data_IF_060457389301
#
_entry.id   IF_060457389301
#
_cell.length_a   1.000
_cell.length_b   1.000
_cell.length_c   1.000
_cell.angle_alpha   90.00
_cell.angle_beta   90.00
_cell.angle_gamma   90.00
#
_symmetry.space_group_name_H-M   'P 1'
#
loop_
_entity.id
_entity.type
_entity.pdbx_description
1 polymer ?
#
# COMPACT_ATOMS: atom_id res chain seq x y z
N UNK A 1 -13.33 -4.22 -4.35
CA UNK A 1 -12.88 -3.97 -5.86
C UNK A 1 -11.44 -3.21 -5.53
N UNK A 2 -10.68 -3.18 -6.44
CA UNK A 2 -9.15 -2.38 -5.32
C UNK A 2 -9.38 -1.25 -5.82
N UNK A 3 -8.52 -0.43 -5.32
CA UNK A 3 -8.82 1.36 -4.98
C UNK A 3 -8.29 1.55 -6.66
N UNK A 4 -7.35 1.22 -6.95
CA UNK A 4 -6.61 1.49 -8.04
C UNK A 4 -7.81 1.14 -9.53
N UNK A 5 -8.41 0.40 -9.30
CA UNK A 5 -9.40 0.17 -10.44
C UNK A 5 -10.71 0.78 -10.42
N UNK A 6 -11.08 2.11 -10.03
CA UNK A 6 -11.78 3.17 -9.40
C UNK A 6 -11.27 4.08 -10.59
N UNK A 7 -9.83 4.30 -11.20
CA UNK A 7 -9.25 5.32 -11.85
C UNK A 7 -8.95 4.24 -13.69
N UNK A 8 -8.46 3.59 -13.29
CA UNK A 8 -7.71 2.97 -14.17
C UNK A 8 -8.43 1.96 -15.10
N UNK A 9 -8.66 2.14 -16.12
CA UNK A 9 -10.09 1.35 -17.07
C UNK A 9 -9.07 0.63 -18.38
N UNK A 10 -8.03 0.51 -18.17
CA UNK A 10 -7.25 -0.38 -18.92
C UNK A 10 -7.57 -2.22 -19.16
N UNK A 11 -8.26 -2.86 -20.20
CA UNK A 11 -8.93 -3.72 -20.20
C UNK A 11 -7.50 -4.82 -20.63
N UNK A 12 -6.53 -4.39 -20.86
CA UNK A 12 -5.52 -5.45 -21.07
C UNK A 12 -5.01 -5.72 -19.65
N UNK A 13 -4.93 -4.68 -18.65
CA UNK A 13 -4.26 -5.44 -17.27
C UNK A 13 -5.34 -5.96 -16.61
N UNK A 14 -6.99 -5.99 -16.90
CA UNK A 14 -8.23 -6.12 -15.79
C UNK A 14 -8.23 -8.00 -16.62
N UNK A 15 -7.64 -7.98 -17.64
CA UNK A 15 -8.14 -9.65 -18.55
C UNK A 15 -6.62 -10.40 -17.88
N UNK A 16 -5.49 -9.20 -17.63
CA UNK A 16 -4.21 -10.50 -17.42
C UNK A 16 -4.59 -10.86 -15.74
N UNK A 17 -4.76 -10.66 -14.97
CA UNK A 17 -5.41 -11.05 -13.63
C UNK A 17 -6.65 -11.80 -13.98
N UNK A 18 -6.35 -13.18 -13.62
CA UNK A 18 -7.34 -14.23 -13.19
C UNK A 18 -8.03 -13.66 -12.04
N UNK A 19 -8.24 -13.00 -10.90
CA UNK A 19 -8.39 -12.51 -9.68
C UNK A 19 -7.51 -11.89 -8.85
N UNK A 20 -7.92 -10.90 -7.71
CA UNK A 20 -7.54 -10.36 -7.18
C UNK A 20 -6.11 -10.82 -6.04
N UNK A 21 -6.16 -11.97 -5.80
CA UNK A 21 -5.44 -13.17 -4.83
C UNK A 21 -3.96 -13.22 -6.41
N UNK A 22 -4.16 -13.48 -7.44
CA UNK A 22 -3.41 -13.39 -8.31
C UNK A 22 -2.15 -11.82 -8.33
N UNK A 23 -3.19 -11.02 -8.38
CA UNK A 23 -2.63 -9.99 -9.40
C UNK A 23 -1.82 -9.05 -7.80
N UNK A 24 -1.93 -9.58 -6.59
CA UNK A 24 -1.83 -9.43 -5.38
C UNK A 24 -0.03 -9.80 -5.08
N UNK A 25 -0.67 -11.03 -5.39
CA UNK A 25 0.81 -12.37 -5.11
C UNK A 25 1.65 -12.09 -6.36
N UNK A 26 1.46 -11.35 -7.67
CA UNK A 26 2.40 -10.96 -8.73
C UNK A 26 3.02 -9.60 -8.35
N UNK A 27 2.34 -8.47 -7.91
CA UNK A 27 2.52 -7.45 -7.88
C UNK A 27 3.45 -7.32 -6.92
N UNK A 28 3.15 -7.90 -5.64
CA UNK A 28 4.29 -8.19 -4.30
C UNK A 28 5.37 -8.81 -4.44
N UNK A 29 5.60 -9.87 -5.43
CA UNK A 29 6.55 -10.55 -6.18
C UNK A 29 7.57 -9.66 -6.56
N UNK A 30 6.94 -8.85 -7.71
CA UNK A 30 7.74 -7.46 -8.41
C UNK A 30 8.25 -6.32 -7.16
N UNK A 31 7.93 -6.28 -6.40
CA UNK A 31 8.07 -5.28 -5.53
C UNK A 31 9.44 -5.82 -4.45
N UNK A 32 9.28 -6.96 -4.62
CA UNK A 32 10.39 -7.68 -3.41
C UNK A 32 11.78 -7.99 -3.83
N UNK A 33 12.96 -7.65 -3.67
CA UNK A 33 14.59 -8.37 -4.23
C UNK A 33 14.03 -9.54 -3.24
N UNK A 34 14.01 -9.93 -2.45
CA UNK A 34 13.61 -11.05 -1.43
C UNK A 34 12.10 -11.45 -1.44
N UNK A 35 11.72 -11.71 -2.28
CA UNK A 35 9.90 -12.04 -2.31
C UNK A 35 9.61 -13.38 -1.25
N UNK A 36 8.93 -13.48 -0.36
CA UNK A 36 8.17 -14.78 0.48
C UNK A 36 8.58 -15.42 -0.60
N UNK A 37 9.30 -17.47 -0.11
CA UNK A 37 9.21 -18.29 -1.33
C UNK A 37 8.26 -18.79 -1.21
N UNK A 38 6.73 -18.66 -0.38
CA UNK A 38 5.54 -19.41 -0.38
C UNK A 38 4.64 -18.32 -0.85
N UNK A 39 4.84 -16.73 -1.21
CA UNK A 39 4.17 -15.67 -1.42
C UNK A 39 3.26 -16.57 -3.20
N UNK A 40 2.24 -16.52 -3.21
CA UNK A 40 1.27 -16.68 -3.94
C UNK A 40 -0.22 -16.99 -4.42
N UNK A 41 -0.85 -17.39 -4.61
CA UNK A 41 -2.10 -17.48 -4.55
C UNK A 41 -3.41 -18.41 -4.97
N UNK A 42 -4.75 -18.72 -4.59
CA UNK A 42 -5.37 -19.94 -4.65
C UNK A 42 -7.04 -18.90 -4.90
N UNK A 43 -7.83 -19.84 -5.22
CA UNK A 43 -9.14 -19.61 -5.21
C UNK A 43 -9.90 -20.72 -4.60
N UNK A 44 -11.08 -20.15 -3.59
CA UNK A 44 -12.26 -20.47 -2.82
C UNK A 44 -13.53 -20.11 -2.96
N UNK A 45 -13.96 -21.17 -3.69
CA UNK A 45 -15.61 -20.85 -4.10
C UNK A 45 -16.02 -19.36 -4.66
N UNK A 46 -15.00 -19.55 -5.92
CA UNK A 46 -14.73 -18.75 -7.07
C UNK A 46 -14.10 -17.12 -6.37
N UNK A 47 -13.60 -16.91 -4.89
CA UNK A 47 -12.84 -15.69 -4.43
C UNK A 47 -11.60 -16.17 -4.27
N UNK A 48 -11.18 -15.26 -5.06
CA UNK A 48 -9.17 -15.24 -5.28
C UNK A 48 -8.79 -14.60 -4.17
N UNK A 49 -7.49 -15.56 -3.04
CA UNK A 49 -6.77 -14.65 -2.12
C UNK A 49 -5.29 -15.19 -2.32
N UNK A 50 -4.91 -14.11 -1.77
CA UNK A 50 -3.01 -13.89 -1.80
C UNK A 50 -3.04 -15.13 -0.45
N UNK A 51 -1.49 -15.80 -0.43
CA UNK A 51 -1.40 -16.45 0.38
C UNK A 51 0.34 -16.42 0.29
N UNK A 52 0.42 -16.17 1.59
CA UNK A 52 1.79 -15.90 2.06
C UNK A 52 1.74 -16.70 3.30
N UNK A 53 3.41 -16.74 3.44
CA UNK A 53 4.19 -17.36 5.30
C UNK A 53 3.67 -16.78 6.06
N UNK A 54 3.07 -17.45 7.29
CA UNK A 54 2.97 -16.74 8.35
C UNK A 54 4.16 -16.82 9.29
N UNK A 55 4.72 -15.59 9.37
CA UNK A 55 6.49 -15.91 9.74
C UNK A 55 6.05 -15.27 11.41
N UNK A 56 7.05 -15.62 12.30
CA UNK A 56 6.78 -14.68 13.66
C UNK A 56 8.47 -14.05 13.82
N UNK A 57 8.82 -13.87 12.72
CA UNK A 57 9.91 -13.49 12.45
C UNK A 57 9.79 -11.37 12.28
N UNK A 58 8.05 -11.73 11.66
CA UNK A 58 7.88 -10.37 10.82
C UNK A 58 7.45 -9.60 12.49
N UNK A 59 9.11 -8.35 12.15
CA UNK A 59 9.16 -7.33 13.01
C UNK A 59 8.43 -6.00 12.53
N UNK A 60 7.50 -4.90 12.86
CA UNK A 60 7.48 -3.99 12.78
C UNK A 60 7.84 -2.76 13.35
N UNK A 61 7.73 -1.64 12.69
CA UNK A 61 8.93 -0.50 13.28
C UNK A 61 8.30 0.00 14.85
N UNK A 62 9.00 0.10 15.51
CA UNK A 62 7.99 0.93 16.98
C UNK A 62 7.37 1.99 16.77
N UNK A 63 6.56 2.43 16.21
CA UNK A 63 6.54 3.53 15.97
C UNK A 63 5.71 4.77 17.16
N UNK A 64 5.77 4.14 18.51
CA UNK A 64 5.07 5.26 19.43
C UNK A 64 6.72 5.64 19.78
N UNK A 65 8.16 5.29 19.61
CA UNK A 65 9.46 6.08 20.31
C UNK A 65 9.16 7.30 18.71
N UNK A 66 8.64 7.04 17.76
CA UNK A 66 8.53 8.62 17.14
C UNK A 66 7.76 9.41 17.26
N UNK A 67 8.15 10.24 18.69
CA UNK A 67 7.31 11.57 18.87
C UNK A 67 7.59 13.22 18.17
N UNK A 68 8.85 13.06 17.70
CA UNK A 68 9.59 14.69 17.51
C UNK A 68 10.05 14.64 15.75
N UNK A 69 9.73 15.64 15.18
CA UNK A 69 10.09 15.80 13.47
C UNK A 69 11.46 15.18 13.71
N UNK A 70 12.73 15.77 14.75
CA UNK A 70 13.67 15.18 14.72
C UNK A 70 14.47 13.52 14.44
N UNK A 71 13.32 12.70 15.23
CA UNK A 71 13.40 11.63 15.04
C UNK A 71 12.67 11.13 13.85
N UNK A 72 11.67 11.14 13.39
CA UNK A 72 11.02 11.04 12.62
C UNK A 72 11.68 11.33 11.14
N UNK A 73 12.48 12.68 10.46
CA UNK A 73 13.25 12.37 9.36
C UNK A 73 13.88 11.96 8.90
N UNK A 74 15.00 11.19 9.98
CA UNK A 74 16.18 10.26 9.47
C UNK A 74 15.17 8.72 8.66
N UNK A 75 13.88 8.58 9.90
CA UNK A 75 13.01 7.23 9.00
C UNK A 75 12.41 7.82 7.82
N UNK A 76 11.85 9.11 7.60
CA UNK A 76 11.22 9.39 6.21
C UNK A 76 12.26 8.88 5.45
N UNK A 77 13.45 9.78 5.08
CA UNK A 77 14.83 8.90 4.42
C UNK A 77 15.20 8.17 3.99
N UNK A 78 15.21 6.86 4.65
CA UNK A 78 15.20 6.23 4.92
C UNK A 78 14.14 5.24 3.95
N UNK A 79 13.02 5.47 4.17
CA UNK A 79 11.64 4.89 4.32
C UNK A 79 11.68 5.42 2.15
N UNK A 80 11.68 6.66 2.13
CA UNK A 80 11.80 7.52 0.42
C UNK A 80 12.78 6.46 -0.20
N UNK A 81 13.78 6.04 0.56
CA UNK A 81 14.99 5.53 -0.76
C UNK A 81 14.35 4.16 -0.82
N UNK A 82 13.92 3.54 0.56
CA UNK A 82 13.84 1.96 0.42
C UNK A 82 12.43 1.74 -0.80
N UNK A 83 11.68 2.93 -0.72
CA UNK A 83 10.45 2.90 -1.79
C UNK A 83 11.04 3.52 -3.07
N UNK A 84 11.58 4.34 -3.00
CA UNK A 84 12.41 4.31 -4.55
C UNK A 84 13.03 3.00 -4.74
N UNK A 85 13.99 2.64 -3.95
CA UNK A 85 14.53 0.86 -4.69
C UNK A 85 13.10 0.21 -4.89
N UNK A 86 12.36 0.16 -4.22
CA UNK A 86 11.40 -1.07 -4.91
C UNK A 86 10.56 -1.09 -5.67
N UNK A 87 10.62 0.24 -6.55
CA UNK A 87 10.17 1.04 -8.04
C UNK A 87 11.35 0.47 -8.64
N UNK A 88 12.75 1.01 -8.53
CA UNK A 88 13.68 0.66 -9.24
C UNK A 88 13.74 -1.09 -9.94
N UNK A 89 13.28 -2.07 -8.52
CA UNK A 89 13.18 -3.37 -8.90
C UNK A 89 12.26 -3.88 -9.40
N UNK A 90 10.73 -3.44 -8.92
CA UNK A 90 9.76 -3.50 -9.81
C UNK A 90 9.86 -3.63 -11.41
N UNK A 91 10.27 -2.54 -11.86
CA UNK A 91 11.05 -2.24 -13.83
C UNK A 91 11.92 -2.99 -13.85
N UNK A 92 12.38 -3.95 -13.45
CA UNK A 92 13.32 -5.08 -13.92
C UNK A 92 12.49 -6.17 -14.02
N UNK A 93 11.64 -6.62 -13.35
CA UNK A 93 11.28 -7.89 -12.97
C UNK A 93 9.64 -7.47 -13.50
N UNK A 94 9.13 -6.88 -13.98
CA UNK A 94 7.86 -6.21 -14.73
C UNK A 94 7.54 -7.27 -15.91
N UNK A 95 6.40 -8.17 -16.28
CA UNK A 95 6.69 -7.94 -17.68
C UNK A 95 6.04 -7.03 -18.91
N UNK A 96 7.16 -6.47 -19.26
CA UNK A 96 6.92 -5.91 -20.30
C UNK A 96 5.84 -5.55 -21.32
N UNK A 97 4.53 -7.03 -21.11
CA UNK A 97 3.65 -6.65 -22.14
C UNK A 97 2.63 -5.46 -21.22
N UNK A 98 2.49 -5.80 -20.09
CA UNK A 98 1.91 -4.99 -19.34
C UNK A 98 1.82 -3.55 -18.83
N UNK A 99 3.11 -3.41 -18.63
CA UNK A 99 3.72 -1.93 -17.72
C UNK A 99 4.63 -2.07 -19.02
N UNK A 100 4.66 -1.20 -20.13
CA UNK A 100 5.59 -0.59 -21.34
C UNK A 100 6.47 0.42 -21.00
N UNK A 101 6.29 1.06 -19.93
CA UNK A 101 6.88 2.33 -19.67
C UNK A 101 7.97 2.03 -18.19
N UNK A 102 8.83 3.35 -17.78
CA UNK A 102 9.64 2.75 -16.98
C UNK A 102 9.19 3.63 -16.19
N UNK A 103 8.99 3.09 -14.52
CA UNK A 103 7.91 3.98 -13.79
C UNK A 103 8.61 5.05 -13.28
N UNK A 104 9.67 4.92 -13.03
CA UNK A 104 10.42 5.84 -12.68
C UNK A 104 10.46 7.29 -13.72
N UNK A 105 10.26 6.95 -14.65
CA UNK A 105 10.76 8.24 -15.82
C UNK A 105 9.66 8.78 -16.28
N UNK A 106 8.37 7.87 -16.39
CA UNK A 106 7.03 9.29 -15.68
C UNK A 106 6.51 9.76 -14.60
N UNK A 107 7.19 9.32 -13.59
CA UNK A 107 7.15 10.13 -12.31
C UNK A 107 7.93 11.20 -12.28
N UNK A 108 9.13 10.88 -12.90
CA UNK A 108 9.84 12.47 -13.22
C UNK A 108 9.15 13.47 -13.57
N UNK A 109 9.15 12.86 -15.17
CA UNK A 109 8.50 13.66 -15.83
C UNK A 109 7.01 14.80 -15.34
N UNK A 110 6.32 13.35 -14.56
CA UNK A 110 4.85 13.88 -14.26
C UNK A 110 5.18 15.10 -12.74
N UNK A 111 6.67 15.22 -11.85
CA UNK A 111 6.77 15.42 -11.13
C UNK A 111 7.88 17.22 -11.26
N UNK A 112 8.53 17.04 -12.85
CA UNK A 112 9.66 18.15 -12.93
C UNK A 112 8.71 19.03 -12.74
N UNK A 113 9.46 20.02 -12.39
CA UNK A 113 8.78 21.53 -12.14
C UNK A 113 7.41 21.56 -11.23
N UNK A 114 7.54 20.46 -10.71
CA UNK A 114 6.00 21.05 -9.86
C UNK A 114 6.47 20.15 -8.35
N UNK A 115 7.54 20.03 -8.01
CA UNK A 115 8.04 19.50 -6.98
C UNK A 115 7.25 19.70 -5.57
N UNK A 116 7.07 21.40 -5.85
CA UNK A 116 6.82 22.35 -4.41
C UNK A 116 5.02 21.82 -4.39
N UNK A 117 4.69 22.13 -5.77
CA UNK A 117 2.66 21.60 -5.76
C UNK A 117 2.54 20.32 -4.71
N UNK A 118 3.70 19.23 -5.23
CA UNK A 118 3.24 17.62 -5.03
C UNK A 118 3.59 17.99 -3.33
N UNK A 119 4.79 18.77 -3.09
CA UNK A 119 4.63 18.35 -1.37
C UNK A 119 3.48 18.70 -0.47
N UNK A 120 3.39 20.52 -1.35
CA UNK A 120 2.09 20.76 -0.89
C UNK A 120 0.72 19.92 -0.82
N UNK A 121 0.49 19.16 -1.99
CA UNK A 121 -0.74 18.07 -2.03
C UNK A 121 -0.63 16.90 -1.10
N UNK A 122 0.24 16.24 -1.07
CA UNK A 122 0.12 15.28 -0.08
C UNK A 122 0.95 15.90 1.65
N UNK A 123 1.25 17.59 1.64
CA UNK A 123 0.51 17.15 3.35
C UNK A 123 -0.42 17.74 3.79
N UNK A 124 -1.49 18.26 2.37
CA UNK A 124 -3.13 18.58 2.39
C UNK A 124 -3.42 16.98 2.96
N UNK A 125 -3.19 16.37 2.02
CA UNK A 125 -3.88 14.91 1.68
C UNK A 125 -3.60 14.61 3.20
N UNK A 126 -2.32 14.49 3.91
CA UNK A 126 -2.22 13.80 5.18
C UNK A 126 -3.00 14.43 6.50
N UNK A 127 -2.76 16.34 6.42
CA UNK A 127 -3.28 16.35 7.55
C UNK A 127 -4.98 16.29 7.48
N UNK A 128 -5.31 16.41 5.91
CA UNK A 128 -7.08 16.14 5.94
C UNK A 128 -7.69 14.81 6.48
N UNK A 129 -6.84 13.62 6.11
CA UNK A 129 -7.22 12.47 6.35
C UNK A 129 -6.85 11.86 8.16
N UNK A 130 -5.79 12.57 8.50
CA UNK A 130 -5.60 12.74 9.99
C UNK A 130 -6.86 13.12 10.55
N UNK A 131 -7.42 13.79 10.11
CA UNK A 131 -9.09 14.54 10.71
C UNK A 131 -10.14 13.24 10.61
N UNK A 132 -9.88 12.68 9.40
CA UNK A 132 -11.02 11.54 9.38
C UNK A 132 -10.20 10.04 10.37
N UNK A 133 -9.64 10.06 10.20
CA UNK A 133 -8.74 8.82 10.97
C UNK A 133 -9.28 9.35 12.85
N UNK A 134 -9.13 10.59 13.26
CA UNK A 134 -9.24 10.57 14.44
C UNK A 134 -10.83 10.69 14.56
N UNK A 135 -11.56 11.35 14.07
CA UNK A 135 -13.10 11.25 14.58
C UNK A 135 -13.68 9.95 13.70
N UNK A 136 -12.90 9.00 12.89
CA UNK A 136 -13.63 7.74 12.71
C UNK A 136 -12.95 6.48 14.71
N UNK A 137 -12.12 6.95 14.90
CA UNK A 137 -11.88 6.41 16.21
C UNK A 137 -12.53 6.51 17.22
N UNK A 138 -13.10 8.25 17.14
CA UNK A 138 -13.84 8.72 18.33
C UNK A 138 -15.35 7.86 17.96
N UNK A 139 -15.85 7.89 16.76
CA UNK A 139 -16.92 7.63 16.62
C UNK A 139 -17.21 5.75 16.72
N UNK A 140 -15.84 5.44 16.51
CA UNK A 140 -15.66 3.87 16.98
C UNK A 140 -15.80 3.77 18.65
N UNK A 141 -14.56 4.36 19.31
CA UNK A 141 -14.94 4.27 20.96
C UNK A 141 -15.95 4.69 21.62
N UNK A 142 -17.17 5.64 20.81
CA UNK A 142 -18.34 6.02 21.26
C UNK A 142 -19.17 4.97 21.06
N UNK A 143 -19.28 3.86 19.78
CA UNK A 143 -20.29 3.30 19.71
C UNK A 143 -19.66 1.92 20.38
N UNK A 144 -18.69 1.58 20.72
CA UNK A 144 -17.76 0.22 21.51
C UNK A 144 -18.51 0.73 22.84
N UNK A 145 -18.30 1.76 23.43
CA UNK A 145 -18.71 1.97 25.01
C UNK A 145 -20.20 1.99 25.17
N UNK A 146 -20.85 2.53 23.95
CA UNK A 146 -22.84 2.31 24.02
C UNK A 146 -22.69 0.68 23.65
N UNK A 147 -22.09 -0.18 23.60
CA UNK A 147 -22.80 -1.50 23.00
C UNK A 147 -23.42 -1.60 21.53
N UNK A 148 -22.95 -0.81 20.77
CA UNK A 148 -23.55 -0.33 19.26
C UNK A 148 -22.84 -1.32 18.21
N UNK A 149 -22.12 -1.85 18.72
CA UNK A 149 -21.00 -2.55 17.41
C UNK A 149 -21.53 -4.22 17.89
N UNK A 150 -22.43 -4.71 16.74
CA UNK A 150 -22.52 -6.23 17.04
C UNK A 150 -21.69 -7.07 17.18
N UNK A 151 -22.05 -7.98 17.94
CA UNK A 151 -21.12 -9.26 18.45
C UNK A 151 -19.95 -8.95 19.60
N UNK A 152 -19.66 -7.51 20.10
CA UNK A 152 -18.95 -6.87 20.87
C UNK A 152 -19.31 -6.70 22.34
N UNK A 153 -20.38 -6.46 22.82
CA UNK A 153 -21.58 -6.18 23.41
C UNK A 153 -21.83 -7.01 24.74
N UNK A 154 -21.00 -8.07 24.86
CA UNK A 154 -21.01 -9.39 25.53
C UNK A 154 -20.04 -9.57 26.47
N UNK A 155 -18.97 -8.72 26.72
CA UNK A 155 -17.43 -9.34 27.62
C UNK A 155 -17.45 -8.73 28.53
#
# INVERSE_FOLDING_TARGET
>A
VAAPSRIVDDERIKRYFKHNGHRTAVSQRALQAHADPWLGYTEIDGVGFVVTELSPYVEDLDWSDLTEPEQMSPVLDYLGRATAKVHCVADKDSDPTIVGFQTEDEIIEALSDNEDEFVEEMVDFGTRYSEIVRDDHRLFVDAFRNGQIPGLSDQ
#
